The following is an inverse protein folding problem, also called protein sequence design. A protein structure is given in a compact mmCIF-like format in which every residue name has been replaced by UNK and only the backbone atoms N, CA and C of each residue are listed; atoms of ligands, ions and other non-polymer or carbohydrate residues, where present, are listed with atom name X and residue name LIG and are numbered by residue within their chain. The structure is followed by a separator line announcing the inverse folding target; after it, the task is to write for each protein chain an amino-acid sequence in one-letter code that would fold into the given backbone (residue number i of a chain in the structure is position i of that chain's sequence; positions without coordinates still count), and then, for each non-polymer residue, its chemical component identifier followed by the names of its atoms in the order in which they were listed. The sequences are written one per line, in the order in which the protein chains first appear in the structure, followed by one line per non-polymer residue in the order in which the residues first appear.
data_IF_962560050390
#
_entry.id   IF_962560050390
#
_cell.length_a   1.000
_cell.length_b   1.000
_cell.length_c   1.000
_cell.angle_alpha   90.00
_cell.angle_beta   90.00
_cell.angle_gamma   90.00
#
_symmetry.space_group_name_H-M   'P 1'
#
loop_
_entity.id
_entity.type
_entity.pdbx_description
1 polymer ?
#
# COMPACT_ATOMS: atom_id res chain seq x y z
N UNK A 1 -14.52 -11.82 0.65
CA UNK A 1 -13.85 -10.47 -0.79
C UNK A 1 -12.63 -10.23 0.48
N UNK A 2 -11.95 -9.55 -1.08
CA UNK A 2 -10.23 -9.02 -0.11
C UNK A 2 -10.45 -7.56 -1.34
N UNK A 3 -10.14 -6.54 -0.67
CA UNK A 3 -10.57 -5.07 -1.23
C UNK A 3 -9.21 -4.34 -0.53
N UNK A 4 -8.59 -4.04 -1.76
CA UNK A 4 -7.59 -2.83 -1.27
C UNK A 4 -7.94 -1.15 -1.50
N UNK A 5 -7.75 -0.25 -0.86
CA UNK A 5 -7.94 0.91 -1.21
C UNK A 5 -6.67 2.04 -1.30
N UNK A 6 -6.48 2.12 -2.49
CA UNK A 6 -5.38 3.03 -3.30
C UNK A 6 -5.30 4.45 -2.86
N UNK A 7 -4.54 5.43 -3.16
CA UNK A 7 -4.46 6.92 -3.25
C UNK A 7 -3.25 7.18 -2.40
N UNK A 8 -3.18 8.52 -2.76
CA UNK A 8 -2.47 9.93 -1.79
C UNK A 8 -2.84 10.10 -0.53
N UNK A 9 -1.55 10.38 0.52
CA UNK A 9 -1.92 10.88 1.71
C UNK A 9 -3.02 12.07 2.09
N UNK A 10 -3.89 12.13 3.10
CA UNK A 10 -4.85 12.78 3.11
C UNK A 10 -5.95 12.96 2.16
N UNK A 11 -6.27 12.03 1.42
CA UNK A 11 -7.92 11.79 0.81
C UNK A 11 -9.14 11.23 1.35
N UNK A 12 -8.58 10.84 2.57
CA UNK A 12 -9.91 10.33 3.22
C UNK A 12 -9.71 8.98 3.28
N UNK A 13 -8.86 8.09 2.66
CA UNK A 13 -8.83 6.82 2.56
C UNK A 13 -9.22 5.85 4.08
N UNK A 14 -8.45 6.32 5.14
CA UNK A 14 -8.70 5.57 6.26
C UNK A 14 -9.86 5.73 6.96
N UNK A 15 -10.50 7.22 6.81
CA UNK A 15 -11.82 7.12 7.26
C UNK A 15 -12.70 6.58 6.32
N UNK A 16 -12.67 6.71 5.21
CA UNK A 16 -13.72 5.52 4.33
C UNK A 16 -13.63 3.97 4.92
N UNK A 17 -12.57 4.02 4.72
CA UNK A 17 -12.71 2.04 5.46
C UNK A 17 -13.29 2.13 7.08
N UNK A 18 -12.84 3.14 7.95
CA UNK A 18 -13.73 3.17 9.09
C UNK A 18 -15.18 3.29 8.66
N UNK A 19 -15.56 3.86 8.53
CA UNK A 19 -17.53 4.18 8.13
C UNK A 19 -18.02 2.92 7.23
N UNK A 20 -16.57 2.18 6.54
CA UNK A 20 -17.37 0.89 5.89
C UNK A 20 -17.49 -0.14 6.57
N UNK A 21 -16.47 -0.27 7.82
CA UNK A 21 -16.47 -1.41 8.86
C UNK A 21 -17.08 -1.32 9.68
N UNK A 22 -17.62 -0.08 9.83
CA UNK A 22 -18.90 0.08 11.13
C UNK A 22 -20.45 -0.12 10.16
N UNK A 23 -20.19 -0.12 9.05
CA UNK A 23 -21.78 -0.18 8.47
C UNK A 23 -21.58 -2.00 7.49
N UNK A 24 -20.55 -2.74 7.68
CA UNK A 24 -20.29 -3.62 7.54
C UNK A 24 -19.88 -4.42 8.45
N UNK A 25 -20.11 -4.67 9.94
CA UNK A 25 -19.15 -5.48 10.66
C UNK A 25 -18.73 -6.79 10.53
N UNK A 26 -18.70 -7.26 9.60
CA UNK A 26 -18.73 -9.11 8.83
C UNK A 26 -17.33 -8.38 8.16
N UNK A 27 -16.87 -7.28 7.89
CA UNK A 27 -15.80 -6.83 7.24
C UNK A 27 -13.99 -6.45 8.52
N UNK A 28 -13.46 -6.93 8.00
CA UNK A 28 -11.93 -6.06 9.10
C UNK A 28 -11.03 -5.58 8.51
N UNK A 29 -10.41 -4.59 8.60
CA UNK A 29 -9.39 -4.22 7.81
C UNK A 29 -7.89 -4.30 8.44
N UNK A 30 -7.13 -4.07 7.64
CA UNK A 30 -6.07 -3.80 7.85
C UNK A 30 -5.30 -2.47 7.68
N UNK A 31 -4.61 -1.76 8.89
CA UNK A 31 -3.86 -0.48 8.60
C UNK A 31 -2.81 -0.53 7.60
N UNK A 32 -2.66 1.17 7.39
CA UNK A 32 -1.51 1.27 6.60
C UNK A 32 0.16 0.62 7.00
N UNK A 33 0.84 0.26 5.59
CA UNK A 33 1.87 -0.69 6.65
C UNK A 33 3.00 0.49 6.95
N UNK A 34 3.08 1.36 6.89
CA UNK A 34 3.92 2.52 7.42
C UNK A 34 3.81 2.49 9.74
N UNK A 35 2.34 2.50 9.70
CA UNK A 35 1.60 2.11 10.56
C UNK A 35 2.50 0.98 11.49
N UNK A 36 2.24 -0.17 10.94
CA UNK A 36 2.40 -1.52 10.81
C UNK A 36 3.73 -1.79 11.60
N UNK A 37 4.44 -1.65 10.76
CA UNK A 37 6.20 -1.43 11.20
C UNK A 37 6.50 -0.05 11.65
N UNK A 38 5.96 0.58 12.33
CA UNK A 38 6.02 1.45 13.06
C UNK A 38 5.73 0.95 14.71
N UNK A 39 4.54 0.59 14.68
CA UNK A 39 4.34 -0.19 15.93
C UNK A 39 4.59 -1.10 16.41
N UNK A 40 5.77 -2.12 15.09
CA UNK A 40 6.78 -3.53 15.72
C UNK A 40 8.08 -2.57 16.17
N UNK A 41 8.36 -1.30 15.87
CA UNK A 41 9.05 -0.87 16.10
C UNK A 41 10.94 -1.09 14.91
N UNK A 42 10.34 -1.65 13.57
CA UNK A 42 11.15 -1.81 12.59
C UNK A 42 11.08 -0.29 11.66
N UNK A 43 10.25 0.65 11.60
CA UNK A 43 10.51 2.01 11.30
C UNK A 43 10.34 3.34 11.97
N UNK A 44 11.34 4.13 11.64
CA UNK A 44 10.88 5.41 12.75
C UNK A 44 10.07 6.45 12.32
N UNK A 45 9.46 7.35 13.06
CA UNK A 45 8.47 8.28 12.41
C UNK A 45 9.96 9.18 11.94
N UNK A 46 9.22 9.20 10.27
CA UNK A 46 10.15 10.22 9.39
C UNK A 46 8.67 10.93 8.87
N UNK A 47 9.27 12.38 8.61
CA UNK A 47 8.55 13.43 7.87
C UNK A 47 8.44 13.18 6.39
N UNK A 48 10.04 12.47 6.18
CA UNK A 48 10.33 12.01 4.58
C UNK A 48 10.59 11.09 4.60
N UNK A 49 9.54 10.20 3.39
CA UNK A 49 9.56 8.99 2.82
C UNK A 49 10.50 8.65 1.72
N UNK A 50 11.51 7.85 2.33
CA UNK A 50 12.69 7.80 1.48
C UNK A 50 12.46 6.14 0.71
N UNK A 51 13.29 6.26 0.00
CA UNK A 51 12.90 5.15 -1.50
C UNK A 51 13.26 3.47 -0.31
N UNK A 52 14.26 3.79 0.53
CA UNK A 52 14.59 2.30 1.10
C UNK A 52 13.42 1.66 2.16
N UNK A 53 12.81 3.26 3.08
CA UNK A 53 11.06 2.73 3.39
C UNK A 53 10.11 2.79 2.71
N UNK A 54 10.21 3.14 1.31
CA UNK A 54 8.63 2.83 0.14
C UNK A 54 9.11 1.04 -0.45
N UNK A 55 10.36 0.68 -0.34
CA UNK A 55 10.41 -0.98 -0.72
C UNK A 55 10.57 -1.50 0.55
N UNK A 56 10.34 -0.98 2.06
CA UNK A 56 10.46 -2.42 2.91
C UNK A 56 8.67 -1.92 2.94
N UNK A 57 7.98 -1.10 3.08
CA UNK A 57 6.46 -0.98 2.80
C UNK A 57 6.12 -1.98 1.66
N UNK A 58 6.81 -1.64 0.31
CA UNK A 58 6.35 -3.13 -0.44
C UNK A 58 6.32 -4.35 0.06
N UNK A 59 7.37 -4.59 0.54
CA UNK A 59 8.27 -6.14 1.07
C UNK A 59 7.27 -6.48 1.61
N UNK A 60 6.41 -6.02 3.50
CA UNK A 60 5.72 -5.83 3.80
C UNK A 60 4.43 -6.14 3.37
N UNK A 61 3.88 -5.05 2.73
CA UNK A 61 2.84 -5.05 1.91
C UNK A 61 2.15 -6.62 1.61
N UNK A 62 3.61 -6.95 0.09
CA UNK A 62 3.45 -8.21 -0.47
C UNK A 62 3.02 -9.78 1.16
N UNK A 63 4.22 -9.61 1.83
CA UNK A 63 3.92 -10.56 3.18
C UNK A 63 2.62 -10.60 3.66
N UNK A 64 2.28 -9.74 3.87
CA UNK A 64 0.80 -9.00 4.53
C UNK A 64 -0.40 -9.80 4.14
N UNK A 65 -0.33 -9.31 2.85
CA UNK A 65 -1.37 -10.13 1.70
C UNK A 65 -1.05 -11.75 1.59
N UNK A 66 0.17 -11.98 1.16
CA UNK A 66 -0.01 -13.30 1.64
C UNK A 66 -0.34 -14.09 2.68
N UNK A 67 0.10 -13.49 3.86
CA UNK A 67 -0.06 -14.38 5.13
C UNK A 67 -1.83 -14.06 5.46
N UNK A 68 -2.43 -12.83 4.73
CA UNK A 68 -4.12 -13.22 4.43
C UNK A 68 -4.73 -13.58 3.56
N UNK A 69 -4.56 -14.39 2.56
CA UNK A 69 -4.86 -14.83 1.08
C UNK A 69 -6.02 -15.49 1.65
N UNK A 70 -6.09 -16.08 2.57
CA UNK A 70 -7.19 -17.19 3.14
C UNK A 70 -8.35 -16.56 3.94
N UNK A 71 -8.31 -15.15 4.20
CA UNK A 71 -9.20 -14.62 4.84
C UNK A 71 -10.45 -13.93 3.73
N UNK A 72 -11.61 -13.65 4.35
CA UNK A 72 -12.24 -13.16 3.47
C UNK A 72 -13.04 -12.16 3.98
N UNK A 73 -13.66 -11.10 3.37
CA UNK A 73 -13.80 -10.00 4.08
C UNK A 73 -12.82 -8.78 4.66
N UNK A 74 -11.82 -8.68 4.27
CA UNK A 74 -10.58 -7.84 4.59
C UNK A 74 -10.23 -6.78 4.06
N UNK A 75 -9.86 -5.31 4.39
CA UNK A 75 -10.31 -3.98 3.96
C UNK A 75 -8.52 -3.70 4.02
N UNK A 76 -7.89 -3.24 2.80
CA UNK A 76 -6.15 -3.41 3.16
C UNK A 76 -6.42 -1.32 3.18
N UNK A 77 -5.98 -1.00 3.51
CA UNK A 77 -5.20 0.63 3.76
C UNK A 77 -3.98 0.90 2.99
N UNK A 78 -4.09 0.83 1.55
CA UNK A 78 -2.77 0.84 0.84
C UNK A 78 -3.14 -0.69 0.39
N UNK A 79 -2.17 -0.79 -0.80
CA UNK A 79 -1.98 -2.34 -1.09
C UNK A 79 -0.51 -1.78 -2.32
N UNK A 80 0.49 -3.23 -2.39
CA UNK A 80 1.60 -2.94 -3.38
C UNK A 80 2.10 -2.01 -4.00
N UNK A 81 0.76 -1.65 -5.31
CA UNK A 81 0.98 -0.51 -6.16
C UNK A 81 1.26 0.72 -5.63
N UNK A 82 0.70 1.04 -4.62
CA UNK A 82 0.99 2.43 -3.90
C UNK A 82 2.69 2.42 -3.57
N UNK A 83 2.98 1.95 -2.96
CA UNK A 83 4.13 1.58 -2.67
C UNK A 83 5.52 1.79 -3.69
N UNK A 84 5.02 0.87 -4.73
CA UNK A 84 5.54 1.03 -6.65
C UNK A 84 5.85 2.53 -7.07
N UNK A 85 4.61 3.03 -6.80
CA UNK A 85 4.12 4.46 -7.37
C UNK A 85 4.79 5.43 -6.48
N UNK A 86 5.39 5.53 -5.50
CA UNK A 86 5.99 6.11 -4.24
C UNK A 86 7.47 6.05 -4.99
N UNK A 87 7.72 4.61 -5.05
CA UNK A 87 9.41 4.43 -5.24
C UNK A 87 9.56 5.31 -6.50
N UNK A 88 8.71 5.13 -7.53
CA UNK A 88 8.90 5.39 -9.02
C UNK A 88 9.07 7.39 -8.59
N UNK A 89 8.17 7.50 -8.03
CA UNK A 89 8.08 8.87 -7.77
C UNK A 89 9.47 9.69 -7.04
N UNK A 90 10.15 8.84 -6.11
CA UNK A 90 11.05 9.24 -5.42
C UNK A 90 12.22 9.26 -6.27
N UNK A 91 12.51 8.18 -6.75
CA UNK A 91 13.32 7.89 -7.81
C UNK A 91 13.93 8.65 -8.90
N UNK A 92 12.52 9.01 -9.66
CA UNK A 92 12.47 10.65 -10.54
C UNK A 92 13.21 11.85 -9.94
N UNK A 93 12.54 12.32 -8.76
CA UNK A 93 13.02 12.79 -7.78
C UNK A 93 14.24 13.10 -7.39
N UNK A 94 14.59 12.12 -7.30
CA UNK A 94 16.41 12.21 -6.71
C UNK A 94 17.19 11.83 -7.56
N UNK A 95 16.98 11.55 -8.98
CA UNK A 95 17.54 11.49 -10.32
C UNK A 95 18.31 9.53 -9.63
N UNK A 96 17.48 8.84 -8.93
CA UNK A 96 18.41 7.72 -8.88
C UNK A 96 17.98 6.87 -9.87
N UNK A 97 18.74 6.02 -10.05
CA UNK A 97 18.44 4.91 -10.88
C UNK A 97 17.79 3.75 -10.17
N UNK A 98 16.33 3.59 -10.71
CA UNK A 98 15.93 2.16 -10.29
C UNK A 98 16.26 0.98 -11.50
N UNK A 99 17.11 0.24 -10.88
CA UNK A 99 17.22 -0.66 -11.77
C UNK A 99 15.92 -1.87 -12.60
N UNK A 100 15.66 -1.64 -13.24
CA UNK A 100 14.64 -2.92 -13.43
C UNK A 100 14.84 -4.30 -13.13
N UNK A 101 15.86 -4.71 -12.54
CA UNK A 101 15.97 -5.81 -11.51
C UNK A 101 15.38 -5.55 -10.14
N UNK A 102 15.47 -4.36 -9.31
CA UNK A 102 14.23 -4.16 -8.18
C UNK A 102 12.84 -4.16 -8.13
N UNK A 103 12.56 -3.93 -9.17
CA UNK A 103 10.87 -4.33 -9.57
C UNK A 103 10.83 -5.69 -10.22
N UNK A 104 11.59 -6.17 -10.98
CA UNK A 104 11.62 -7.34 -11.46
C UNK A 104 11.74 -8.52 -10.76
N UNK A 105 12.06 -8.41 -9.71
CA UNK A 105 12.36 -9.35 -8.61
C UNK A 105 11.38 -9.39 -8.07
N UNK A 106 10.49 -8.46 -7.50
CA UNK A 106 9.27 -8.55 -6.87
C UNK A 106 8.45 -8.38 -7.45
N UNK A 107 7.90 -8.25 -9.07
CA UNK A 107 6.92 -8.52 -9.70
C UNK A 107 6.17 -9.52 -9.62
N UNK A 108 6.86 -11.14 -9.63
CA UNK A 108 5.91 -12.51 -9.83
C UNK A 108 5.57 -11.89 -8.19
N UNK A 109 5.81 -11.54 -7.54
CA UNK A 109 5.24 -11.33 -6.01
C UNK A 109 4.01 -10.52 -5.95
N UNK A 110 4.45 -9.38 -6.50
CA UNK A 110 3.34 -8.37 -6.87
C UNK A 110 1.81 -8.90 -7.76
N UNK A 111 2.49 -9.83 -8.98
CA UNK A 111 1.64 -10.15 -9.77
C UNK A 111 0.80 -11.42 -8.96
N UNK A 112 1.75 -12.62 -8.16
CA UNK A 112 0.94 -13.45 -7.66
C UNK A 112 -0.24 -12.86 -6.55
N UNK A 113 0.01 -11.95 -5.62
CA UNK A 113 -0.60 -10.81 -4.25
C UNK A 113 -1.99 -10.28 -5.06
N UNK A 114 -1.77 -10.01 -6.39
CA UNK A 114 -2.78 -9.22 -7.04
C UNK A 114 -3.88 -10.00 -7.74
N UNK A 115 -3.43 -11.38 -8.54
CA UNK A 115 -4.08 -11.68 -9.25
C UNK A 115 -5.66 -12.17 -8.26
N UNK A 116 -5.32 -12.12 -6.92
CA UNK A 116 -6.78 -12.80 -6.61
C UNK A 116 -7.37 -11.68 -5.62
N UNK A 117 -6.99 -10.47 -5.57
CA UNK A 117 -7.54 -9.12 -5.67
C UNK A 117 -8.10 -8.38 -6.13
N UNK A 118 -9.63 -7.53 -5.67
CA UNK A 118 -9.99 -6.44 -5.92
C UNK A 118 -9.52 -5.10 -5.40
N UNK A 119 -8.66 -4.30 -6.43
CA UNK A 119 -7.90 -3.03 -6.02
C UNK A 119 -9.03 -1.76 -6.62
N UNK A 120 -9.29 -1.06 -5.90
CA UNK A 120 -9.62 0.02 -6.39
C UNK A 120 -9.25 1.13 -6.33
N UNK A 121 -9.03 2.06 -7.58
CA UNK A 121 -7.64 3.22 -7.00
C UNK A 121 -9.15 4.56 -7.19
N UNK A 122 -8.45 5.23 -6.33
CA UNK A 122 -9.31 6.84 -6.43
C UNK A 122 -8.57 7.43 -6.90
N UNK A 123 -8.95 7.79 -8.36
CA UNK A 123 -8.07 8.87 -9.08
C UNK A 123 -8.80 10.68 -8.53
N UNK A 124 -8.31 11.28 -7.47
CA UNK A 124 -8.65 12.93 -7.27
C UNK A 124 -7.40 13.10 -8.63
N UNK A 125 -8.43 13.89 -9.09
CA UNK A 125 -7.92 15.10 -10.53
C UNK A 125 -7.54 15.92 -9.68
N UNK A 126 -6.49 16.24 -9.75
CA UNK A 126 -5.23 17.97 -9.57
C UNK A 126 -6.61 18.51 -10.48
N UNK A 127 -7.19 19.31 -9.36
CA UNK A 127 -7.59 20.67 -9.38
C UNK A 127 -6.78 21.95 -9.64
N UNK A 128 -6.26 22.54 -11.16
CA UNK A 128 -5.07 23.12 -11.31
C UNK A 128 -5.72 24.25 -10.91
N UNK A 129 -5.34 25.45 -9.88
CA UNK A 129 -5.58 26.25 -9.61
C UNK A 129 -4.32 27.42 -10.28
#
# INVERSE_FOLDING_TARGET
MQIAVSGTHFIGKSTLIEDFVEKHSNYSYEMEPYYQLQNQGIEEFSEELTLECALRQLDYSIELLNSKKKLDNIIFDRCPIDFIAYAMYIADRRQINLTDTVFSERFPEIKASLIEFNCFCTDYKRASY
#
